data_IF_413399902106
#
_entry.id   IF_413399902106
#
_cell.length_a   1.000
_cell.length_b   1.000
_cell.length_c   1.000
_cell.angle_alpha   90.00
_cell.angle_beta   90.00
_cell.angle_gamma   90.00
#
_symmetry.space_group_name_H-M   'P 1'
#
loop_
_entity.id
_entity.type
_entity.pdbx_description
1 polymer ?
#
# COMPACT_ATOMS: atom_id res chain seq x y z
N UNK A 1 54.29 10.42 24.70
CA UNK A 1 54.35 8.94 24.11
C UNK A 1 54.27 8.10 24.78
N UNK A 2 52.94 7.09 24.47
CA UNK A 2 52.10 7.08 23.73
C UNK A 2 50.62 6.48 23.94
N UNK A 3 49.72 7.55 23.54
CA UNK A 3 48.02 7.73 23.61
C UNK A 3 47.70 7.17 22.35
N UNK A 4 48.02 6.50 21.67
CA UNK A 4 47.67 6.80 19.96
C UNK A 4 46.87 5.53 19.39
N UNK A 5 47.17 4.81 19.82
CA UNK A 5 46.32 3.52 19.82
C UNK A 5 44.88 2.37 20.33
N UNK A 6 44.75 2.98 20.99
CA UNK A 6 42.80 2.70 21.51
C UNK A 6 41.99 2.72 20.13
N UNK A 7 41.94 3.81 19.25
CA UNK A 7 41.01 4.44 18.33
C UNK A 7 40.44 3.82 17.29
N UNK A 8 41.43 2.57 16.92
CA UNK A 8 40.69 1.38 15.66
C UNK A 8 40.08 0.77 16.39
N UNK A 9 39.62 0.12 17.58
CA UNK A 9 39.39 -1.28 17.55
C UNK A 9 37.63 -1.05 18.39
N UNK A 10 37.17 0.03 18.39
CA UNK A 10 35.65 0.04 18.92
C UNK A 10 35.01 0.43 17.55
N UNK A 11 35.34 0.08 16.27
CA UNK A 11 34.53 0.24 15.07
C UNK A 11 34.10 -0.69 14.51
N UNK A 12 34.61 -1.78 14.99
CA UNK A 12 34.13 -3.37 14.46
C UNK A 12 32.75 -4.00 14.87
N UNK A 13 32.13 -3.08 15.91
CA UNK A 13 31.11 -3.79 16.72
C UNK A 13 29.86 -3.20 16.31
N UNK A 14 29.14 -3.04 14.96
CA UNK A 14 27.71 -2.97 14.98
C UNK A 14 27.75 -2.54 13.46
N UNK A 15 27.89 -3.94 12.55
CA UNK A 15 27.02 -3.38 11.32
C UNK A 15 25.63 -3.70 11.76
N UNK A 16 24.41 -2.65 11.10
CA UNK A 16 23.65 -3.14 11.61
C UNK A 16 22.85 -3.87 10.61
N UNK A 17 22.25 -5.33 10.93
CA UNK A 17 21.35 -6.06 10.38
C UNK A 17 20.76 -5.47 9.21
N UNK A 18 21.21 -5.54 8.29
CA UNK A 18 20.21 -5.43 7.08
C UNK A 18 19.00 -6.02 6.98
N UNK A 19 17.88 -5.81 8.06
CA UNK A 19 16.59 -6.45 7.28
C UNK A 19 16.50 -6.81 5.67
N UNK A 20 16.14 -7.97 5.55
CA UNK A 20 16.08 -7.89 3.69
C UNK A 20 14.60 -7.10 3.45
N UNK A 21 14.79 -6.15 2.42
CA UNK A 21 13.79 -5.51 1.87
C UNK A 21 12.26 -6.35 1.92
N UNK A 22 11.37 -6.02 2.03
CA UNK A 22 9.87 -7.14 2.45
C UNK A 22 9.59 -5.62 1.34
N UNK A 23 8.48 -6.53 0.25
CA UNK A 23 7.50 -5.74 -0.58
C UNK A 23 6.29 -6.13 0.13
N UNK A 24 5.40 -5.40 0.14
CA UNK A 24 3.84 -5.63 1.18
C UNK A 24 2.83 -5.02 -0.59
N UNK A 25 2.15 -5.80 -1.09
CA UNK A 25 1.43 -5.65 -1.83
C UNK A 25 -0.26 -5.44 -0.95
N UNK A 26 -0.86 -4.45 -1.34
CA UNK A 26 -2.32 -3.81 -0.36
C UNK A 26 -3.24 -4.63 -1.74
N UNK A 27 -4.14 -5.41 -1.16
CA UNK A 27 -5.47 -6.10 -1.92
C UNK A 27 -6.43 -5.51 -1.47
N UNK A 28 -7.71 -5.32 -1.89
CA UNK A 28 -9.06 -4.95 -1.45
C UNK A 28 -9.86 -5.92 -2.07
N UNK A 29 -10.87 -6.94 -1.93
CA UNK A 29 -11.77 -7.78 -1.98
C UNK A 29 -13.06 -7.10 -1.80
N UNK A 30 -13.88 -7.51 -2.57
CA UNK A 30 -15.46 -7.68 -2.43
C UNK A 30 -16.06 -6.07 -2.94
N UNK A 31 -15.17 -5.01 -3.17
CA UNK A 31 -15.78 -3.86 -3.39
C UNK A 31 -16.60 -3.35 -4.24
N UNK A 32 -16.90 -2.97 -5.24
CA UNK A 32 -17.63 -0.76 -3.97
C UNK A 32 -19.09 -1.62 -2.57
N UNK A 33 -18.29 -1.66 -1.35
CA UNK A 33 -19.07 -1.79 -0.24
C UNK A 33 -18.96 -0.73 0.62
N UNK A 34 -19.22 -0.15 1.73
CA UNK A 34 -19.63 0.97 2.58
C UNK A 34 -17.97 1.55 2.65
N UNK A 35 -16.93 0.35 2.77
CA UNK A 35 -16.06 0.81 3.45
C UNK A 35 -15.08 1.48 1.81
N UNK A 36 -15.20 1.32 1.35
CA UNK A 36 -14.55 1.37 -0.05
C UNK A 36 -13.66 3.19 -0.15
N UNK A 37 -15.27 3.88 0.05
CA UNK A 37 -14.68 5.09 0.10
C UNK A 37 -13.14 5.84 1.28
N UNK A 38 -13.73 4.85 2.40
CA UNK A 38 -12.56 5.16 3.07
C UNK A 38 -10.85 4.49 3.18
N UNK A 39 -11.30 3.67 2.31
CA UNK A 39 -10.00 3.02 2.00
C UNK A 39 -9.22 3.86 0.59
N UNK A 40 -10.11 4.57 -0.33
CA UNK A 40 -9.24 5.80 -1.05
C UNK A 40 -8.83 6.65 -0.77
N UNK A 41 -9.83 7.13 0.74
CA UNK A 41 -9.12 8.39 1.16
C UNK A 41 -7.70 8.34 1.80
N UNK A 42 -7.22 6.77 2.66
CA UNK A 42 -6.16 6.59 2.82
C UNK A 42 -5.25 6.00 2.15
N UNK A 43 -5.42 5.65 0.70
CA UNK A 43 -4.54 4.92 -0.15
C UNK A 43 -3.70 6.51 -1.24
N UNK A 44 -5.32 7.84 -1.00
CA UNK A 44 -4.94 8.96 -1.19
C UNK A 44 -4.04 10.14 -0.48
N UNK A 45 -4.04 9.50 0.55
CA UNK A 45 -3.70 10.58 1.71
C UNK A 45 -1.64 9.42 2.18
N UNK A 46 -1.81 8.83 2.16
CA UNK A 46 -0.74 7.94 1.84
C UNK A 46 0.09 7.88 0.91
N UNK A 47 -0.04 7.78 -0.23
CA UNK A 47 0.31 7.93 -1.40
C UNK A 47 0.96 6.16 -1.69
N UNK A 48 0.31 5.03 -1.41
CA UNK A 48 0.80 4.28 -1.47
C UNK A 48 0.16 3.10 -1.99
N UNK A 49 0.55 2.71 -3.15
CA UNK A 49 -0.09 1.52 -4.19
C UNK A 49 -0.68 0.32 -3.95
N UNK A 50 -1.99 0.06 -4.40
CA UNK A 50 -3.27 -0.78 -4.42
C UNK A 50 -3.61 -1.33 -5.16
N UNK A 51 -4.02 -2.74 -5.22
CA UNK A 51 -5.04 -3.00 -6.20
C UNK A 51 -6.55 -3.32 -5.66
N UNK A 52 -7.46 -3.42 -5.98
CA UNK A 52 -9.04 -3.16 -5.62
C UNK A 52 -9.50 -4.11 -6.64
N UNK A 53 -9.89 -5.52 -6.30
CA UNK A 53 -11.12 -6.65 -6.91
C UNK A 53 -12.03 -6.25 -6.77
N UNK A 54 -12.88 -5.69 -7.37
CA UNK A 54 -14.65 -5.58 -6.90
C UNK A 54 -15.31 -6.51 -8.00
N UNK A 55 -16.47 -6.65 -7.57
CA UNK A 55 -17.44 -6.81 -7.66
C UNK A 55 -18.63 -6.69 -8.52
N UNK A 56 -18.51 -7.29 -9.72
CA UNK A 56 -19.72 -6.64 -11.36
C UNK A 56 -20.86 -6.35 -10.19
N UNK A 57 -21.61 -6.86 -10.01
CA UNK A 57 -23.12 -6.70 -9.02
C UNK A 57 -22.64 -5.27 -8.19
N UNK A 58 -21.69 -5.17 -7.35
CA UNK A 58 -21.42 -4.23 -6.55
C UNK A 58 -21.31 -2.90 -7.00
N UNK A 59 -20.40 -2.89 -7.98
CA UNK A 59 -20.01 -1.98 -9.29
C UNK A 59 -21.53 -1.07 -9.56
N UNK A 60 -22.22 -2.15 -9.78
CA UNK A 60 -23.22 -1.47 -10.74
C UNK A 60 -24.64 -1.42 -9.86
N UNK A 61 -24.49 -1.85 -8.39
CA UNK A 61 -25.86 -1.23 -7.72
C UNK A 61 -26.58 -0.55 -7.61
N UNK A 62 -25.55 1.13 -7.15
CA UNK A 62 -26.03 2.22 -7.45
C UNK A 62 -25.42 3.02 -7.90
N UNK A 63 -25.96 4.04 -7.76
CA UNK A 63 -24.99 5.63 -8.20
C UNK A 63 -23.77 5.58 -7.80
N UNK A 64 -23.96 5.28 -6.00
CA UNK A 64 -23.09 6.10 -5.52
C UNK A 64 -21.70 5.03 -5.55
N UNK A 65 -21.91 3.54 -5.58
CA UNK A 65 -20.89 2.52 -5.79
C UNK A 65 -20.16 2.91 -7.67
N UNK A 66 -20.87 3.20 -8.50
CA UNK A 66 -20.69 3.40 -9.99
C UNK A 66 -19.27 4.51 -9.63
N UNK A 67 -19.88 5.57 -8.82
CA UNK A 67 -19.27 7.02 -8.58
C UNK A 67 -17.70 6.51 -7.81
N UNK A 68 -17.54 5.37 -6.73
CA UNK A 68 -16.93 4.77 -6.27
C UNK A 68 -15.55 4.33 -6.88
N UNK A 69 -16.14 3.59 -7.86
CA UNK A 69 -15.58 3.11 -9.14
C UNK A 69 -14.67 3.54 -9.88
N UNK A 70 -15.36 5.05 -10.67
CA UNK A 70 -14.64 5.51 -11.57
C UNK A 70 -14.03 6.44 -10.75
N UNK A 71 -13.62 7.06 -8.96
CA UNK A 71 -12.91 7.69 -8.14
C UNK A 71 -11.98 6.69 -8.06
N UNK A 72 -11.84 5.69 -8.16
CA UNK A 72 -10.73 4.36 -8.26
C UNK A 72 -9.84 4.04 -9.04
N UNK A 73 -10.55 4.14 -10.07
CA UNK A 73 -9.61 4.02 -12.06
C UNK A 73 -8.99 5.49 -11.89
N UNK A 74 -9.50 7.06 -11.63
CA UNK A 74 -9.04 8.40 -11.69
C UNK A 74 -7.91 8.26 -10.78
N UNK A 75 -7.47 6.95 -9.86
CA UNK A 75 -6.10 7.15 -8.81
C UNK A 75 -4.77 6.40 -9.48
N UNK A 76 -4.23 7.18 -9.86
CA UNK A 76 -2.90 6.88 -10.34
C UNK A 76 -2.03 5.99 -9.54
N UNK A 77 -2.11 5.42 -8.19
CA UNK A 77 -1.67 4.15 -7.57
C UNK A 77 -2.62 2.96 -7.10
N UNK A 78 -3.85 3.39 -7.65
CA UNK A 78 -4.79 2.02 -7.76
C UNK A 78 -4.77 1.43 -9.11
N UNK A 79 -5.08 0.01 -8.93
CA UNK A 79 -5.06 -0.98 -10.30
C UNK A 79 -6.69 -1.07 -9.90
N UNK A 80 -7.35 -1.68 -10.39
CA UNK A 80 -8.51 -2.28 -10.89
C UNK A 80 -8.64 -3.62 -11.20
N UNK A 81 -9.23 -4.57 -10.21
CA UNK A 81 -8.79 -5.64 -10.63
C UNK A 81 -10.47 -6.62 -10.76
N UNK A 82 -10.68 -7.39 -11.15
CA UNK A 82 -12.49 -8.26 -11.62
C UNK A 82 -12.22 -8.91 -10.50
N UNK A 83 -13.52 -9.36 -9.69
CA UNK A 83 -13.46 -10.04 -8.32
C UNK A 83 -15.00 -11.09 -9.04
N UNK A 84 -15.15 -11.08 -10.21
CA UNK A 84 -16.79 -11.71 -10.40
C UNK A 84 -17.40 -11.01 -10.79
N UNK A 85 -18.65 -11.42 -11.24
CA UNK A 85 -20.28 -10.29 -11.02
C UNK A 85 -21.05 -10.49 -10.08
#
# INVERSE_FOLDING_TARGET
MPLRYILPFLLLVASPASGADRTIYLTFDDGPLNGTANILDVLQAEQVPATLFMVGMHAEANATNRALLQRAKSMPLVTIGNHSY
#
